data_IF_144696850195
#
_entry.id   IF_144696850195
#
_cell.length_a   1.000
_cell.length_b   1.000
_cell.length_c   1.000
_cell.angle_alpha   90.00
_cell.angle_beta   90.00
_cell.angle_gamma   90.00
#
_symmetry.space_group_name_H-M   'P 1'
#
loop_
_entity.id
_entity.type
_entity.pdbx_description
1 polymer ?
#
# COMPACT_ATOMS: atom_id res chain seq x y z
N UNK A 1 -25.20 47.75 -30.22
CA UNK A 1 -24.27 47.18 -30.08
C UNK A 1 -24.50 46.18 -29.25
N UNK A 2 -24.99 44.97 -29.39
CA UNK A 2 -24.86 43.33 -28.48
C UNK A 2 -23.73 42.70 -28.40
N UNK A 3 -23.43 42.75 -27.29
CA UNK A 3 -22.14 42.35 -26.63
C UNK A 3 -22.13 40.63 -26.83
N UNK A 4 -21.82 39.97 -27.27
CA UNK A 4 -21.64 38.55 -27.57
C UNK A 4 -20.07 37.95 -26.45
N UNK A 5 -21.05 37.44 -25.03
CA UNK A 5 -19.31 36.64 -24.05
C UNK A 5 -19.47 35.60 -24.45
N UNK A 6 -18.59 35.25 -25.16
CA UNK A 6 -18.05 33.67 -25.30
C UNK A 6 -17.55 33.03 -24.44
N UNK A 7 -18.68 32.48 -23.47
CA UNK A 7 -18.12 31.17 -22.75
C UNK A 7 -17.27 30.51 -23.23
N UNK A 8 -16.39 30.29 -22.68
CA UNK A 8 -15.24 29.28 -23.05
C UNK A 8 -15.46 27.79 -22.01
N UNK A 9 -16.08 26.95 -22.76
CA UNK A 9 -16.54 25.75 -21.43
C UNK A 9 -15.14 24.98 -21.36
N UNK A 10 -13.97 24.96 -20.62
CA UNK A 10 -12.89 24.00 -20.57
C UNK A 10 -13.37 23.09 -20.05
N UNK A 11 -13.30 21.69 -21.05
CA UNK A 11 -13.51 20.18 -20.57
C UNK A 11 -12.34 19.82 -20.09
N UNK A 12 -12.09 20.07 -18.52
CA UNK A 12 -11.50 19.24 -18.10
C UNK A 12 -11.52 17.67 -18.63
N UNK A 13 -10.21 17.01 -19.44
CA UNK A 13 -10.29 15.69 -19.66
C UNK A 13 -9.83 15.25 -18.39
N UNK A 14 -10.16 14.94 -17.26
CA UNK A 14 -9.66 13.92 -16.28
C UNK A 14 -8.72 12.56 -17.17
N UNK A 15 -7.54 12.82 -17.06
CA UNK A 15 -6.76 11.76 -17.42
C UNK A 15 -7.03 10.73 -16.61
N UNK A 16 -7.60 9.29 -16.74
CA UNK A 16 -7.09 8.22 -16.73
C UNK A 16 -6.21 8.12 -15.47
N UNK A 17 -6.32 8.33 -14.49
CA UNK A 17 -4.87 7.60 -13.78
C UNK A 17 -4.94 5.89 -13.79
N UNK A 18 -4.06 5.65 -14.42
CA UNK A 18 -3.88 3.87 -14.79
C UNK A 18 -4.50 3.10 -12.98
N UNK A 19 -5.65 2.69 -12.93
CA UNK A 19 -6.01 2.54 -12.02
C UNK A 19 -5.42 0.69 -11.55
N UNK A 20 -4.75 0.54 -10.83
CA UNK A 20 -4.44 -0.78 -10.38
C UNK A 20 -5.90 -1.64 -10.09
N UNK A 21 -5.61 -3.18 -10.47
CA UNK A 21 -6.71 -4.02 -10.80
C UNK A 21 -7.25 -4.16 -8.48
N UNK A 22 -6.13 -3.93 -8.33
CA UNK A 22 -6.79 -3.83 -6.27
C UNK A 22 -7.88 -3.49 -5.85
N UNK A 23 -8.32 -4.13 -4.94
CA UNK A 23 -9.64 -2.96 -4.55
C UNK A 23 -8.56 -2.14 -2.97
N UNK A 24 -8.98 -1.42 -2.66
CA UNK A 24 -8.36 -0.18 -1.65
C UNK A 24 -8.09 -1.30 -0.13
N UNK A 25 -8.94 -2.43 0.31
CA UNK A 25 -8.95 -3.28 1.16
C UNK A 25 -7.58 -4.04 0.91
N UNK A 26 -7.43 -4.60 -0.25
CA UNK A 26 -6.70 -5.51 -0.84
C UNK A 26 -5.01 -4.81 -0.63
N UNK A 27 -5.03 -3.79 -1.64
CA UNK A 27 -3.83 -2.14 -1.48
C UNK A 27 -3.41 -2.00 0.37
N UNK A 28 -4.55 -1.90 1.64
CA UNK A 28 -3.96 -1.90 3.02
C UNK A 28 -3.49 -3.45 3.07
N UNK A 29 -4.14 -4.41 2.52
CA UNK A 29 -3.71 -5.49 3.20
C UNK A 29 -2.11 -6.11 2.75
N UNK A 30 -2.21 -6.42 1.61
CA UNK A 30 -0.60 -6.13 1.52
C UNK A 30 0.83 -5.36 1.42
N UNK A 31 -0.23 -3.54 1.87
CA UNK A 31 1.22 -2.86 2.77
C UNK A 31 1.36 -3.00 3.91
N UNK A 32 0.28 -3.40 4.96
CA UNK A 32 0.25 -4.15 6.45
C UNK A 32 0.96 -5.71 6.58
N UNK A 33 0.63 -6.45 5.47
CA UNK A 33 2.11 -7.37 5.28
C UNK A 33 3.24 -6.91 5.37
N UNK A 34 3.67 -6.13 4.49
CA UNK A 34 4.77 -5.59 4.04
C UNK A 34 5.24 -5.62 5.26
N UNK A 35 4.34 -4.07 5.74
CA UNK A 35 5.32 -3.68 7.71
C UNK A 35 5.33 -4.17 8.50
N UNK A 36 4.19 -5.20 8.63
CA UNK A 36 4.39 -6.60 9.56
C UNK A 36 5.85 -7.85 9.55
N UNK A 37 5.94 -7.76 8.67
CA UNK A 37 7.13 -8.58 8.46
C UNK A 37 8.32 -7.73 8.00
N UNK A 38 8.48 -6.39 7.66
CA UNK A 38 9.66 -5.53 7.90
C UNK A 38 9.90 -5.10 9.71
N UNK A 39 8.94 -5.02 10.44
CA UNK A 39 8.80 -4.94 12.29
C UNK A 39 9.49 -6.17 12.76
N UNK A 40 8.80 -7.35 11.95
CA UNK A 40 9.18 -8.67 12.71
C UNK A 40 10.83 -9.47 12.31
N UNK A 41 11.59 -8.48 11.59
CA UNK A 41 13.01 -9.26 10.79
C UNK A 41 13.78 -9.61 12.08
N UNK A 42 14.75 -10.38 11.87
CA UNK A 42 15.44 -11.01 13.25
C UNK A 42 16.84 -11.42 12.19
N UNK A 43 17.84 -10.92 12.52
CA UNK A 43 18.17 -9.76 14.09
C UNK A 43 17.36 -8.87 13.65
N UNK A 44 17.09 -7.61 14.73
CA UNK A 44 16.16 -6.51 14.63
C UNK A 44 16.82 -5.48 13.61
N UNK A 45 16.47 -4.81 13.19
CA UNK A 45 16.97 -4.06 11.96
C UNK A 45 17.08 -2.80 12.74
N UNK A 46 18.03 -1.65 12.66
CA UNK A 46 18.24 -0.46 13.01
C UNK A 46 17.70 0.75 11.94
N UNK A 47 17.99 0.56 10.80
CA UNK A 47 17.51 1.71 10.15
C UNK A 47 15.90 0.65 8.77
N UNK A 48 14.79 0.19 9.49
CA UNK A 48 13.71 -0.25 8.64
C UNK A 48 12.82 1.10 8.20
N UNK A 49 13.00 1.71 7.66
CA UNK A 49 11.84 2.58 6.83
C UNK A 49 10.39 1.89 6.90
N UNK A 50 9.37 2.44 7.34
CA UNK A 50 8.45 2.70 7.13
C UNK A 50 7.60 2.53 5.45
N UNK A 51 7.17 1.32 5.41
CA UNK A 51 6.64 1.08 4.01
C UNK A 51 5.39 2.20 3.19
N UNK A 52 5.05 3.02 2.47
CA UNK A 52 3.97 3.72 2.08
C UNK A 52 3.84 3.01 0.58
N UNK A 53 2.29 3.81 0.44
CA UNK A 53 1.92 3.37 -0.85
C UNK A 53 2.61 4.14 -2.14
N UNK A 54 2.62 3.65 -2.78
CA UNK A 54 3.18 4.75 -4.06
C UNK A 54 2.20 4.25 -5.56
N UNK A 55 1.64 4.86 -5.79
CA UNK A 55 0.52 5.11 -7.04
C UNK A 55 0.73 4.76 -8.17
N UNK A 56 2.08 5.58 -8.13
CA UNK A 56 3.09 5.44 -9.65
C UNK A 56 3.74 4.25 -10.12
N UNK A 57 4.20 3.61 -9.05
CA UNK A 57 4.43 2.36 -9.03
C UNK A 57 3.16 1.29 -8.89
N UNK A 58 2.52 1.48 -8.83
CA UNK A 58 1.44 0.49 -8.92
C UNK A 58 0.64 0.42 -10.32
N UNK A 59 0.66 1.65 -10.76
CA UNK A 59 0.39 2.01 -12.62
C UNK A 59 1.42 1.40 -13.47
N UNK A 60 2.42 1.13 -13.06
CA UNK A 60 3.57 0.59 -13.60
C UNK A 60 3.50 -1.25 -13.48
N UNK A 61 3.13 -1.83 -12.11
CA UNK A 61 3.18 -2.94 -11.99
C UNK A 61 1.37 -3.68 -12.78
N UNK A 62 0.69 -2.74 -12.56
CA UNK A 62 -0.30 -3.04 -13.34
C UNK A 62 -0.27 -3.31 -14.81
N UNK A 63 0.77 -2.43 -14.92
CA UNK A 63 1.03 -2.26 -16.52
C UNK A 63 1.87 -3.38 -17.20
N UNK A 64 2.38 -4.23 -16.42
CA UNK A 64 3.20 -4.93 -16.31
C UNK A 64 2.46 -6.50 -16.20
N UNK A 65 1.34 -6.38 -15.02
CA UNK A 65 0.76 -7.79 -14.99
C UNK A 65 -0.22 -7.61 -16.09
N UNK A 66 -0.78 -7.19 -16.62
CA UNK A 66 -1.96 -6.83 -17.70
C UNK A 66 -1.77 -7.50 -19.10
N UNK A 67 0.25 -7.77 -19.08
CA UNK A 67 0.96 -8.79 -20.03
C UNK A 67 0.89 -10.38 -19.66
N UNK A 68 0.02 -10.69 -18.80
CA UNK A 68 0.12 -11.95 -18.02
C UNK A 68 1.17 -12.91 -18.91
N UNK A 69 2.52 -12.55 -18.47
CA UNK A 69 3.72 -13.14 -18.53
C UNK A 69 4.19 -13.48 -17.19
N UNK A 70 4.39 -14.34 -16.71
CA UNK A 70 5.60 -14.63 -16.00
C UNK A 70 6.94 -14.67 -15.36
N UNK A 71 6.98 -13.14 -16.09
CA UNK A 71 8.57 -12.60 -16.17
C UNK A 71 9.03 -11.23 -15.33
N UNK A 72 9.80 -10.83 -15.24
CA UNK A 72 10.33 -9.59 -14.55
C UNK A 72 10.13 -8.59 -15.72
N UNK A 73 9.79 -7.75 -15.02
CA UNK A 73 9.46 -6.18 -15.96
C UNK A 73 10.92 -5.85 -16.35
N UNK A 74 11.54 -5.45 -17.82
CA UNK A 74 12.84 -5.18 -17.65
C UNK A 74 13.36 -4.01 -17.60
N UNK A 75 12.12 -3.09 -17.83
CA UNK A 75 12.81 -1.56 -17.45
C UNK A 75 11.69 -0.91 -16.25
N UNK A 76 10.91 -1.54 -15.41
CA UNK A 76 10.18 -0.44 -14.09
C UNK A 76 9.87 0.88 -13.97
N UNK A 77 11.66 1.39 -14.24
CA UNK A 77 12.12 2.38 -14.16
C UNK A 77 11.78 3.24 -14.96
N UNK A 78 11.51 2.88 -16.00
CA UNK A 78 11.14 3.75 -17.35
C UNK A 78 10.45 4.69 -17.47
N UNK A 79 9.50 4.81 -16.47
CA UNK A 79 8.36 5.52 -16.57
C UNK A 79 7.99 5.94 -14.84
N UNK A 80 9.04 6.00 -13.93
CA UNK A 80 9.13 6.18 -12.65
C UNK A 80 10.05 7.50 -12.13
N UNK A 81 9.31 8.74 -11.36
CA UNK A 81 9.99 9.83 -12.23
C UNK A 81 11.05 9.70 -10.59
N UNK A 82 10.65 9.11 -9.60
CA UNK A 82 11.15 8.52 -8.37
C UNK A 82 13.18 8.11 -8.69
N UNK A 83 13.50 6.85 -8.12
CA UNK A 83 14.86 6.39 -7.96
C UNK A 83 14.50 4.84 -8.78
N UNK A 84 15.63 4.21 -8.01
CA UNK A 84 15.57 2.93 -9.22
C UNK A 84 14.44 1.64 -8.59
N UNK A 85 13.79 0.81 -9.36
CA UNK A 85 12.79 0.21 -9.30
C UNK A 85 13.36 -1.42 -8.92
N UNK A 86 12.64 -2.02 -7.49
CA UNK A 86 12.87 -3.54 -7.65
C UNK A 86 11.58 -3.97 -7.63
N UNK A 87 11.33 -5.29 -8.15
CA UNK A 87 10.02 -5.84 -8.13
C UNK A 87 10.61 -7.31 -8.06
N UNK A 88 9.49 -7.59 -7.14
CA UNK A 88 8.58 -9.09 -6.86
C UNK A 88 7.13 -9.94 -7.91
N UNK A 89 7.49 -10.92 -8.27
CA UNK A 89 6.12 -11.16 -8.90
C UNK A 89 6.00 -12.34 -8.14
N UNK A 90 4.38 -12.63 -8.19
CA UNK A 90 3.57 -13.85 -7.74
C UNK A 90 2.84 -14.66 -8.90
N UNK A 91 2.61 -16.09 -8.72
CA UNK A 91 1.53 -16.40 -9.72
C UNK A 91 0.99 -17.65 -8.43
N UNK A 92 -0.35 -17.68 -8.66
CA UNK A 92 -1.26 -18.76 -8.16
C UNK A 92 -2.69 -18.80 -8.70
N UNK A 93 -3.25 -20.09 -8.91
CA UNK A 93 -4.00 -20.33 -9.16
C UNK A 93 -5.36 -20.37 -8.30
N UNK A 94 -6.60 -20.51 -8.66
CA UNK A 94 -7.61 -20.29 -7.84
C UNK A 94 -7.73 -18.82 -7.33
N UNK A 95 -8.63 -18.56 -6.17
CA UNK A 95 -9.20 -17.49 -5.11
C UNK A 95 -7.90 -16.61 -5.09
N UNK A 96 -7.64 -15.43 -5.51
CA UNK A 96 -7.15 -14.69 -4.65
C UNK A 96 -7.15 -14.61 -3.22
N UNK A 97 -6.04 -14.64 -2.54
CA UNK A 97 -6.06 -13.84 -1.27
C UNK A 97 -5.00 -12.61 -1.02
N UNK A 98 -5.20 -11.75 -0.93
CA UNK A 98 -4.53 -10.33 -1.12
C UNK A 98 -3.19 -10.56 0.71
N UNK A 99 -2.36 -10.54 0.23
CA UNK A 99 -1.31 -10.54 1.55
C UNK A 99 -0.64 -11.85 1.58
N UNK A 100 -0.86 -12.95 0.43
CA UNK A 100 -0.36 -14.24 0.36
C UNK A 100 0.70 -14.51 -0.06
N UNK A 101 0.64 -13.63 -1.42
CA UNK A 101 1.95 -13.25 -2.29
C UNK A 101 2.91 -12.88 -1.49
N UNK A 102 2.43 -11.63 -0.02
CA UNK A 102 4.20 -11.32 0.39
C UNK A 102 4.14 -12.16 1.76
N UNK A 103 2.98 -12.78 2.15
CA UNK A 103 3.34 -14.21 2.91
C UNK A 103 4.49 -15.14 2.28
N UNK A 104 4.46 -15.51 0.69
CA UNK A 104 5.15 -16.38 -0.14
C UNK A 104 6.80 -16.07 0.04
N UNK A 105 6.54 -15.12 -0.32
CA UNK A 105 7.64 -14.12 -0.80
C UNK A 105 8.52 -14.30 0.78
N UNK A 106 7.77 -13.94 1.72
CA UNK A 106 8.76 -13.49 3.12
C UNK A 106 8.92 -15.00 3.36
N UNK A 107 8.24 -16.28 3.14
CA UNK A 107 8.68 -17.42 3.60
C UNK A 107 10.02 -17.75 2.91
N UNK A 108 10.88 -17.29 1.94
CA UNK A 108 11.87 -17.37 2.31
C UNK A 108 13.08 -17.21 2.84
N UNK A 109 12.53 -16.35 4.31
CA UNK A 109 13.49 -16.23 5.13
C UNK A 109 13.66 -17.67 5.80
N UNK A 110 13.20 -18.90 5.94
CA UNK A 110 13.74 -20.12 6.10
C UNK A 110 14.95 -20.78 5.41
N UNK A 111 15.24 -20.42 4.25
CA UNK A 111 16.36 -20.23 3.49
C UNK A 111 17.78 -19.23 3.66
N UNK A 112 17.15 -17.93 4.12
CA UNK A 112 18.45 -17.06 4.42
C UNK A 112 19.03 -17.07 5.23
N UNK A 113 20.48 -16.61 5.78
CA UNK A 113 21.42 -16.77 7.02
C UNK A 113 21.66 -14.64 6.72
N UNK A 114 21.27 -14.09 7.70
CA UNK A 114 21.38 -12.91 7.68
C UNK A 114 23.17 -13.04 8.01
N UNK A 115 24.24 -13.57 9.01
CA UNK A 115 25.37 -13.26 9.31
C UNK A 115 25.80 -13.29 8.19
N UNK A 116 25.95 -14.38 7.20
CA UNK A 116 26.53 -14.72 5.76
C UNK A 116 26.23 -14.04 4.71
N UNK A 117 24.89 -13.41 4.91
CA UNK A 117 24.08 -12.97 3.68
C UNK A 117 24.30 -13.92 2.26
N UNK A 118 23.41 -14.91 2.73
CA UNK A 118 23.93 -16.27 2.03
C UNK A 118 21.86 -17.14 2.45
N UNK A 119 21.79 -17.50 0.77
CA UNK A 119 20.61 -18.07 0.68
C UNK A 119 21.37 -19.41 0.98
N UNK A 120 20.21 -20.55 0.91
CA UNK A 120 20.63 -21.85 0.76
C UNK A 120 21.02 -22.49 -0.22
N UNK A 121 21.89 -23.19 -1.09
CA UNK A 121 22.13 -23.23 -1.83
C UNK A 121 20.49 -24.33 -3.04
N UNK A 122 20.71 -23.59 -4.01
CA UNK A 122 19.52 -24.41 -4.80
C UNK A 122 18.30 -23.51 -4.32
N UNK A 123 18.51 -22.91 -3.35
CA UNK A 123 16.83 -22.08 -3.01
C UNK A 123 16.91 -20.30 -3.41
N UNK A 124 15.72 -19.96 -3.26
CA UNK A 124 15.78 -18.41 -3.89
C UNK A 124 15.59 -17.75 -2.51
N UNK A 125 15.62 -16.44 -2.23
CA UNK A 125 15.47 -15.70 -1.34
C UNK A 125 15.56 -13.81 -2.12
N UNK A 126 15.52 -13.83 -2.72
CA UNK A 126 15.20 -12.44 -3.15
C UNK A 126 14.20 -11.45 -2.87
N UNK A 127 13.23 -12.85 -3.30
CA UNK A 127 11.89 -11.76 -2.69
C UNK A 127 11.73 -11.85 -1.44
N UNK A 128 12.31 -12.42 -0.59
CA UNK A 128 12.37 -12.13 0.75
C UNK A 128 13.00 -11.18 1.04
N UNK A 129 14.29 -10.63 1.17
CA UNK A 129 15.36 -10.03 1.12
C UNK A 129 14.85 -8.63 0.57
N UNK A 130 14.30 -8.53 -0.75
CA UNK A 130 13.36 -6.94 -1.43
C UNK A 130 12.35 -6.64 -0.45
N UNK A 131 11.34 -7.79 0.25
CA UNK A 131 10.09 -7.47 1.13
C UNK A 131 11.08 -6.21 2.42
N UNK A 132 11.91 -7.42 3.02
CA UNK A 132 12.81 -6.57 4.13
C UNK A 132 13.86 -5.84 3.81
N UNK A 133 13.85 -5.07 2.24
CA UNK A 133 15.26 -3.67 1.92
C UNK A 133 14.71 -2.77 2.85
N UNK A 134 15.51 -2.22 3.83
CA UNK A 134 15.35 -0.97 4.72
C UNK A 134 15.37 0.03 4.19
N UNK A 135 15.96 0.13 3.25
CA UNK A 135 15.91 1.76 2.53
C UNK A 135 14.58 1.79 1.20
N UNK A 136 14.03 0.20 0.73
CA UNK A 136 12.70 0.39 0.25
C UNK A 136 11.23 0.64 0.59
N UNK A 137 11.38 2.10 0.63
CA UNK A 137 9.86 2.43 1.55
C UNK A 137 8.77 3.21 0.89
N UNK A 138 9.17 2.78 -0.46
CA UNK A 138 7.70 2.73 -1.06
C UNK A 138 7.50 1.52 -2.08
N UNK A 139 5.72 1.66 -1.87
CA UNK A 139 5.21 -0.07 -2.68
C UNK A 139 4.84 0.13 -3.84
N UNK A 140 4.18 -0.38 -4.79
CA UNK A 140 3.11 0.11 -5.65
C UNK A 140 2.59 -1.63 -6.34
N UNK A 141 1.56 -2.33 -6.33
CA UNK A 141 1.39 -3.49 -6.79
C UNK A 141 0.23 -3.24 -7.79
N UNK A 142 0.30 -4.32 -8.29
CA UNK A 142 -1.06 -4.44 -9.75
C UNK A 142 -0.78 -5.90 -9.65
N UNK A 143 -2.03 -6.70 -10.26
CA UNK A 143 -2.68 -7.62 -10.87
C UNK A 143 -3.97 -8.10 -11.68
N UNK A 144 -3.41 -9.28 -12.69
CA UNK A 144 -3.96 -9.61 -13.37
C UNK A 144 -4.50 -11.49 -12.92
N UNK A 145 -5.36 -11.73 -13.60
CA UNK A 145 -6.54 -12.89 -13.34
C UNK A 145 -5.91 -13.16 -15.29
N UNK A 146 -5.21 -14.04 -15.43
CA UNK A 146 -4.76 -14.37 -16.57
C UNK A 146 -5.72 -15.47 -17.38
N UNK A 147 -6.40 -15.55 -18.66
CA UNK A 147 -6.76 -16.46 -18.77
C UNK A 147 -5.85 -17.69 -19.33
N UNK A 148 -4.55 -17.39 -19.74
CA UNK A 148 -3.31 -18.18 -19.83
C UNK A 148 -1.80 -16.82 -19.01
N UNK A 149 -0.97 -17.53 -18.68
CA UNK A 149 -0.16 -17.00 -17.89
C UNK A 149 1.15 -17.46 -18.98
N UNK A 150 1.50 -16.94 -19.47
CA UNK A 150 2.75 -17.37 -20.51
C UNK A 150 4.15 -17.42 -19.32
N UNK A 151 5.02 -17.83 -19.83
CA UNK A 151 5.80 -18.38 -19.21
C UNK A 151 6.09 -20.06 -18.45
N UNK A 152 4.74 -20.01 -18.30
CA UNK A 152 4.52 -21.25 -17.40
C UNK A 152 3.43 -22.25 -17.57
N UNK A 153 2.60 -21.74 -18.68
CA UNK A 153 1.68 -21.88 -19.31
C UNK A 153 -0.06 -22.43 -18.31
N UNK A 154 0.07 -21.90 -17.01
CA UNK A 154 -0.99 -22.11 -16.73
C UNK A 154 -1.94 -21.13 -17.08
N UNK A 155 -3.34 -21.98 -17.07
CA UNK A 155 -4.48 -21.30 -17.06
C UNK A 155 -5.67 -21.04 -15.67
N UNK A 156 -6.45 -19.89 -15.65
CA UNK A 156 -7.14 -18.76 -15.14
C UNK A 156 -6.16 -19.13 -13.71
N UNK A 157 -5.18 -18.29 -13.77
CA UNK A 157 -3.98 -17.96 -13.00
C UNK A 157 -3.77 -16.12 -12.53
N UNK A 158 -4.33 -15.85 -11.08
CA UNK A 158 -3.87 -14.55 -11.11
C UNK A 158 -2.09 -13.89 -11.29
N UNK A 159 -1.71 -13.38 -12.04
CA UNK A 159 -0.39 -12.79 -11.67
C UNK A 159 -0.67 -11.50 -11.10
N UNK A 160 0.90 -11.52 -10.22
CA UNK A 160 0.88 -9.90 -9.44
C UNK A 160 1.91 -9.83 -9.30
N UNK A 161 2.57 -8.62 -9.19
CA UNK A 161 3.32 -7.83 -9.71
C UNK A 161 3.19 -6.78 -8.42
N UNK A 162 4.52 -6.79 -7.78
CA UNK A 162 5.03 -5.79 -6.84
C UNK A 162 6.07 -4.66 -7.17
N UNK A 163 6.30 -3.34 -7.17
CA UNK A 163 7.54 -2.72 -7.37
C UNK A 163 7.74 -2.35 -5.77
N UNK A 164 9.03 -1.75 -6.14
CA UNK A 164 9.69 -1.18 -4.90
C UNK A 164 10.55 -0.38 -5.05
N UNK A 165 10.27 1.20 -4.65
CA UNK A 165 11.47 2.21 -4.96
C UNK A 165 12.10 2.69 -3.36
N UNK A 166 13.25 2.97 -3.59
CA UNK A 166 14.59 2.41 -4.07
C UNK A 166 14.51 0.94 -4.42
N UNK A 167 15.05 0.78 -5.50
CA UNK A 167 14.95 -0.65 -5.27
C UNK A 167 15.85 -1.48 -4.61
N UNK A 168 15.88 -2.74 -3.93
CA UNK A 168 16.12 -3.47 -2.96
C UNK A 168 17.68 -4.47 -3.96
N UNK A 169 18.05 -5.62 -3.24
CA UNK A 169 18.73 -6.13 -3.53
C UNK A 169 20.15 -6.40 -4.09
N UNK A 170 20.92 -5.34 -3.66
CA UNK A 170 21.85 -4.87 -4.32
C UNK A 170 23.12 -5.82 -3.95
N UNK A 171 24.03 -6.30 -4.97
CA UNK A 171 24.73 -7.60 -4.78
C UNK A 171 25.82 -7.41 -4.12
N UNK A 172 25.83 -8.42 -3.12
CA UNK A 172 26.60 -8.15 -1.69
C UNK A 172 26.22 -6.95 -0.74
N UNK A 173 25.23 -6.65 -0.49
CA UNK A 173 24.90 -6.20 0.16
C UNK A 173 23.51 -6.83 1.00
N UNK A 174 23.26 -6.52 2.48
CA UNK A 174 22.19 -7.12 3.21
C UNK A 174 21.47 -6.06 3.05
N UNK A 175 20.05 -6.84 3.61
CA UNK A 175 19.10 -6.08 3.53
C UNK A 175 18.47 -5.65 4.79
N UNK A 176 19.41 -5.29 5.09
CA UNK A 176 18.81 -4.30 6.55
C UNK A 176 20.38 -3.77 7.24
N UNK A 177 20.43 -2.91 7.93
CA UNK A 177 21.77 -3.21 9.25
C UNK A 177 21.04 -3.78 10.32
N UNK A 178 21.63 -4.62 10.86
CA UNK A 178 21.42 -4.65 11.90
C UNK A 178 21.69 -3.89 13.32
N UNK A 179 20.81 -4.27 14.36
CA UNK A 179 20.98 -3.46 15.61
C UNK A 179 19.87 -2.85 16.36
N UNK A 180 19.32 -2.04 17.28
CA UNK A 180 18.73 -1.60 18.17
C UNK A 180 18.12 -1.09 17.43
N UNK A 181 16.50 -1.45 17.07
CA UNK A 181 15.48 -0.31 16.42
C UNK A 181 15.03 0.93 16.22
N UNK A 182 14.80 1.38 15.24
CA UNK A 182 15.14 3.08 14.68
C UNK A 182 16.44 3.54 15.35
N UNK A 183 17.47 3.21 15.20
CA UNK A 183 18.62 3.84 15.73
C UNK A 183 19.45 4.19 14.67
N UNK A 184 19.01 3.80 13.22
CA UNK A 184 20.14 4.81 12.10
C UNK A 184 18.55 5.10 11.22
N UNK A 185 17.64 5.75 11.49
CA UNK A 185 16.70 6.04 10.82
C UNK A 185 17.25 7.25 9.57
N UNK A 186 16.65 7.26 8.04
CA UNK A 186 17.08 8.19 7.54
C UNK A 186 17.38 9.71 7.62
N UNK A 187 15.61 10.25 8.53
CA UNK A 187 15.33 10.91 8.51
C UNK A 187 15.59 11.40 10.18
N UNK A 188 16.27 10.65 11.26
CA UNK A 188 17.04 10.97 12.25
C UNK A 188 15.68 9.93 13.37
N UNK A 189 16.29 9.64 14.23
CA UNK A 189 15.96 8.54 15.33
C UNK A 189 14.68 9.02 16.09
N UNK A 190 13.77 9.67 15.61
CA UNK A 190 12.65 10.13 16.83
C UNK A 190 11.53 9.94 16.48
N UNK A 191 10.89 9.14 15.17
CA UNK A 191 9.79 8.29 14.87
C UNK A 191 10.43 6.94 14.32
N UNK A 192 9.70 6.35 15.65
CA UNK A 192 9.82 4.90 15.34
C UNK A 192 8.46 4.43 16.28
N UNK A 193 7.92 3.81 14.75
CA UNK A 193 6.43 2.80 15.39
C UNK A 193 6.73 1.95 14.36
N UNK A 194 6.50 0.25 16.03
CA UNK A 194 6.73 -0.85 16.09
C UNK A 194 7.80 -1.44 15.16
N UNK A 195 9.39 -0.98 15.43
CA UNK A 195 10.12 -1.44 14.52
C UNK A 195 10.72 -0.53 13.54
N UNK A 196 9.92 0.51 12.99
CA UNK A 196 10.20 0.85 11.58
C UNK A 196 10.52 2.40 11.63
N UNK A 197 11.37 2.85 11.05
CA UNK A 197 11.87 4.21 11.16
C UNK A 197 10.00 4.75 10.48
N UNK A 198 9.68 5.79 10.92
CA UNK A 198 8.61 6.19 10.50
C UNK A 198 7.19 5.80 11.27
N UNK A 199 6.10 6.83 10.43
CA UNK A 199 4.70 6.12 10.84
C UNK A 199 3.64 5.62 9.43
N UNK A 200 2.63 5.31 9.70
CA UNK A 200 1.44 5.75 8.30
C UNK A 200 0.94 7.35 8.98
N UNK A 201 1.43 7.70 7.60
CA UNK A 201 0.49 9.24 7.51
C UNK A 201 -0.92 8.92 7.72
N UNK A 202 -1.02 9.67 8.73
CA UNK A 202 -2.57 10.06 9.09
C UNK A 202 -3.49 10.55 7.98
N UNK A 203 -2.85 11.17 6.85
CA UNK A 203 -4.21 11.06 5.88
C UNK A 203 -4.83 10.07 5.09
N UNK A 204 -4.79 8.66 5.53
CA UNK A 204 -6.06 8.01 5.32
C UNK A 204 -7.03 7.80 5.66
N UNK A 205 -7.19 7.99 7.22
CA UNK A 205 -8.52 8.28 7.94
C UNK A 205 -9.61 9.44 7.57
N UNK A 206 -10.39 9.49 6.96
CA UNK A 206 -11.56 10.02 6.36
C UNK A 206 -12.05 10.35 8.11
N UNK A 207 -12.86 11.94 8.19
CA UNK A 207 -12.15 11.75 9.94
C UNK A 207 -13.35 11.16 10.27
N UNK A 208 -13.06 10.94 11.43
CA UNK A 208 -13.50 11.17 13.03
C UNK A 208 -13.12 12.21 13.89
N UNK A 209 -14.31 13.44 14.73
CA UNK A 209 -13.99 14.27 15.15
C UNK A 209 -13.33 14.18 16.30
N UNK A 210 -12.09 14.49 16.77
CA UNK A 210 -11.40 14.61 18.24
C UNK A 210 -12.19 15.16 19.11
N UNK A 211 -12.94 14.48 19.80
CA UNK A 211 -13.22 15.46 21.41
C UNK A 211 -11.97 15.99 21.87
N UNK A 212 -12.19 17.50 22.11
CA UNK A 212 -11.19 18.31 22.49
C UNK A 212 -11.63 18.09 24.38
N UNK A 213 -10.44 17.23 25.26
CA UNK A 213 -10.51 16.99 26.21
C UNK A 213 -9.53 18.12 26.46
N UNK A 214 -9.76 19.62 27.16
CA UNK A 214 -8.91 20.42 28.21
C UNK A 214 -8.78 20.16 29.38
N UNK A 215 -8.40 19.92 30.54
CA UNK A 215 -8.78 19.23 31.89
C UNK A 215 -9.39 20.38 32.80
N UNK A 216 -9.89 19.95 33.88
CA UNK A 216 -9.80 21.04 34.73
C UNK A 216 -10.43 20.47 36.07
N UNK A 217 -9.44 19.94 37.54
CA UNK A 217 -9.96 19.20 38.78
C UNK A 217 -11.32 20.34 39.40
N UNK A 218 -12.06 19.14 39.64
CA UNK A 218 -12.80 19.44 40.99
C UNK A 218 -13.77 18.15 41.68
N UNK A 219 -13.61 18.30 42.72
CA UNK A 219 -14.17 17.07 43.53
C UNK A 219 -15.69 16.94 43.49
N UNK A 220 -16.59 15.76 43.80
CA UNK A 220 -16.84 16.08 45.05
C UNK A 220 -18.45 14.65 45.06
N UNK A 221 -18.55 13.54 45.66
CA UNK A 221 -19.52 12.75 45.77
C UNK A 221 -20.14 11.52 44.76
N UNK A 222 -20.09 10.08 45.06
CA UNK A 222 -20.85 9.60 44.70
C UNK A 222 -22.63 9.27 45.25
N UNK A 223 -24.16 8.42 44.89
CA UNK A 223 -23.88 7.01 44.37
C UNK A 223 -24.87 6.65 43.83
N UNK A 224 -24.66 5.26 43.05
CA UNK A 224 -25.59 4.60 42.86
C UNK A 224 -27.27 3.96 41.24
N UNK A 225 -27.08 2.74 41.37
CA UNK A 225 -28.31 2.38 40.76
C UNK A 225 -27.67 2.49 39.24
N UNK A 226 -28.02 1.18 38.23
CA UNK A 226 -29.05 -0.33 38.17
C UNK A 226 -30.02 -0.09 37.02
N UNK A 227 -29.77 -1.16 36.66
CA UNK A 227 -30.82 -1.80 35.11
C UNK A 227 -30.17 -1.39 33.89
N UNK A 228 -30.10 -2.26 32.74
CA UNK A 228 -30.77 -3.21 32.00
C UNK A 228 -31.60 -2.88 30.85
N UNK A 229 -31.33 -2.98 29.67
CA UNK A 229 -32.25 -3.07 28.63
C UNK A 229 -31.48 -3.14 27.65
N UNK A 230 -32.53 -4.48 26.82
CA UNK A 230 -32.39 -4.66 25.30
C UNK A 230 -32.48 -3.95 24.10
N UNK A 231 -31.81 -3.74 23.39
CA UNK A 231 -31.79 -3.02 21.62
C UNK A 231 -31.33 -3.43 20.86
N UNK A 232 -32.40 -3.70 19.59
CA UNK A 232 -31.88 -4.42 18.64
C UNK A 232 -31.00 -3.37 17.54
N UNK A 233 -30.17 -4.33 17.05
CA UNK A 233 -29.44 -4.17 15.54
C UNK A 233 -30.07 -4.17 14.44
N UNK A 234 -30.45 -2.66 14.06
CA UNK A 234 -31.25 -2.87 12.64
C UNK A 234 -30.22 -2.84 11.46
N UNK A 235 -30.16 -3.58 10.82
CA UNK A 235 -29.56 -3.99 8.75
C UNK A 235 -29.74 -2.49 8.73
N UNK A 236 -28.43 -1.78 7.96
CA UNK A 236 -28.62 -0.95 7.03
C UNK A 236 -27.94 -1.64 5.56
N UNK A 237 -28.31 -1.84 4.85
CA UNK A 237 -27.47 -2.15 3.43
C UNK A 237 -27.61 -0.88 2.69
N UNK A 238 -26.17 -0.73 2.50
CA UNK A 238 -25.44 0.54 2.24
C UNK A 238 -25.94 0.13 0.69
N UNK A 239 -26.90 0.88 -0.34
CA UNK A 239 -26.22 0.64 -1.77
C UNK A 239 -25.58 1.88 -1.75
N UNK A 240 -24.22 1.57 -2.29
CA UNK A 240 -23.27 2.46 -3.05
C UNK A 240 -23.61 3.22 -4.28
N UNK A 241 -24.78 4.00 -4.92
CA UNK A 241 -24.63 4.76 -6.11
C UNK A 241 -23.51 5.86 -6.21
N UNK A 242 -22.67 5.84 -6.84
CA UNK A 242 -21.43 6.36 -7.51
C UNK A 242 -22.28 7.72 -7.53
N UNK A 243 -22.14 8.65 -7.36
CA UNK A 243 -22.44 9.93 -7.63
C UNK A 243 -21.96 10.96 -8.30
N UNK A 244 -22.01 11.71 -8.91
CA UNK A 244 -21.19 12.63 -9.94
C UNK A 244 -21.27 13.76 -9.18
N UNK A 245 -20.73 14.74 -8.46
CA UNK A 245 -21.13 15.58 -7.73
C UNK A 245 -21.11 16.83 -9.47
N UNK A 246 -22.06 16.88 -9.63
CA UNK A 246 -22.65 18.34 -10.96
C UNK A 246 -22.90 19.34 -9.73
N UNK A 247 -22.16 20.34 -9.11
CA UNK A 247 -22.51 21.52 -9.02
C UNK A 247 -23.62 22.42 -9.81
N UNK A 248 -24.49 22.56 -9.75
CA UNK A 248 -25.61 23.01 -10.42
C UNK A 248 -25.32 24.24 -9.96
N UNK A 249 -24.69 25.81 -10.28
CA UNK A 249 -24.75 27.22 -9.77
C UNK A 249 -26.26 27.53 -11.00
N UNK A 250 -27.56 27.29 -10.05
CA UNK A 250 -28.69 28.12 -10.34
C UNK A 250 -28.93 29.64 -10.07
N UNK A 251 -28.00 30.23 -11.28
CA UNK A 251 -28.62 31.98 -11.46
C UNK A 251 -30.15 32.27 -11.72
N UNK A 252 -30.36 32.75 -10.27
CA UNK A 252 -31.81 33.35 -11.13
C UNK A 252 -31.49 35.01 -12.00
N UNK A 253 -32.59 34.51 -12.85
CA UNK A 253 -32.89 35.90 -13.78
C UNK A 253 -34.44 36.06 -13.45
N UNK A 254 -34.94 36.94 -12.75
CA UNK A 254 -36.17 37.67 -12.48
C UNK A 254 -36.80 38.30 -13.57
N UNK A 255 -37.42 37.42 -14.15
CA UNK A 255 -38.35 38.58 -15.64
C UNK A 255 -39.90 38.70 -14.71
N UNK A 256 -40.74 39.86 -15.41
CA UNK A 256 -41.82 40.47 -14.81
C UNK A 256 -41.50 41.59 -13.66
#
# INVERSE_FOLDING_TARGET
MQSLSVVTILLFVGGSFGATSLSQDQINTILQAHNNYRSAVSPTAANMEYMEWDDSLATIAQSWADGCDFAHNPSPEATYSGSSVGENIYAGTGSYNAGKETENWNSEVSDYTYSSNSCASGRVCGHYTQVVWASSNKLGCGMKLCSTLATVNWNNANLVVCNYAPAGNFRGQKPYVSGTSCTQCANGNDNCSDNLCGSPSATGATGSPSGNGGGSSNTTSTPNQGGGDNGAARHASMLSLGGVVVTLLILNMMQG
#
